data_IF_867156338946
#
_entry.id   IF_867156338946
#
_cell.length_a   1.000
_cell.length_b   1.000
_cell.length_c   1.000
_cell.angle_alpha   90.00
_cell.angle_beta   90.00
_cell.angle_gamma   90.00
#
_symmetry.space_group_name_H-M   'P 1'
#
loop_
_entity.id
_entity.type
_entity.pdbx_description
1 polymer ?
#
# COMPACT_ATOMS: atom_id res chain seq x y z
N UNK A 1 1.80 30.81 11.20
CA UNK A 1 1.07 29.53 11.26
C UNK A 1 -0.52 29.20 10.91
N UNK A 2 -0.87 28.38 9.56
CA UNK A 2 -2.29 28.78 9.09
C UNK A 2 -3.08 28.53 9.93
N UNK A 3 -3.83 29.81 10.00
CA UNK A 3 -5.64 29.33 10.80
C UNK A 3 -6.57 28.44 9.95
N UNK A 4 -6.59 27.39 11.00
CA UNK A 4 -7.61 26.42 10.37
C UNK A 4 -9.26 26.46 10.85
N UNK A 5 -9.27 27.56 11.05
CA UNK A 5 -10.93 27.49 10.83
C UNK A 5 -10.95 28.32 9.47
N UNK A 6 -10.54 29.16 9.12
CA UNK A 6 -10.29 30.28 7.61
C UNK A 6 -10.17 28.76 6.64
N UNK A 7 -9.08 27.98 6.68
CA UNK A 7 -8.62 26.87 5.81
C UNK A 7 -10.21 25.98 5.96
N UNK A 8 -10.73 25.97 6.75
CA UNK A 8 -12.39 24.90 7.05
C UNK A 8 -13.32 25.44 6.14
N UNK A 9 -13.63 27.08 6.53
CA UNK A 9 -14.16 27.62 5.63
C UNK A 9 -13.84 27.68 4.22
N UNK A 10 -13.15 27.52 3.46
CA UNK A 10 -12.66 27.57 1.99
C UNK A 10 -12.78 26.53 1.54
N UNK A 11 -12.02 25.70 2.32
CA UNK A 11 -12.60 23.86 1.90
C UNK A 11 -13.96 23.76 1.81
N UNK A 12 -14.76 24.10 2.83
CA UNK A 12 -16.35 24.00 2.72
C UNK A 12 -16.99 24.98 1.56
N UNK A 13 -16.63 25.74 1.32
CA UNK A 13 -16.58 26.76 0.44
C UNK A 13 -16.70 25.86 -1.51
N UNK A 14 -15.21 25.93 -1.22
CA UNK A 14 -14.86 24.73 -2.30
C UNK A 14 -15.32 23.65 -2.80
N UNK A 15 -15.96 22.76 -2.09
CA UNK A 15 -16.14 21.65 -2.40
C UNK A 15 -17.46 21.79 -1.85
N UNK A 16 -18.62 22.42 -1.95
CA UNK A 16 -20.08 22.49 -1.21
C UNK A 16 -20.16 21.87 -0.54
N UNK A 17 -19.25 21.11 0.78
CA UNK A 17 -19.18 20.27 1.29
C UNK A 17 -20.25 19.12 1.34
N UNK A 18 -19.91 19.14 -0.07
CA UNK A 18 -20.70 17.33 -0.84
C UNK A 18 -20.11 16.49 -0.53
N UNK A 19 -20.94 15.68 -0.04
CA UNK A 19 -21.02 14.12 0.66
C UNK A 19 -20.06 12.98 0.01
N UNK A 20 -20.07 12.68 -1.25
CA UNK A 20 -18.97 12.34 -1.78
C UNK A 20 -17.70 13.40 -2.04
N UNK A 21 -17.44 14.39 -1.70
CA UNK A 21 -16.11 14.90 -1.61
C UNK A 21 -14.84 14.36 -1.05
N UNK A 22 -13.76 14.46 -1.38
CA UNK A 22 -12.67 13.85 -0.57
C UNK A 22 -11.71 14.59 -0.94
N UNK A 23 -11.22 15.69 -0.23
CA UNK A 23 -10.15 17.12 -0.60
C UNK A 23 -9.27 16.54 -0.17
N UNK A 24 -8.72 15.96 0.78
CA UNK A 24 -7.97 15.69 1.20
C UNK A 24 -7.57 14.64 2.46
N UNK A 25 -6.72 13.25 2.80
CA UNK A 25 -6.47 12.84 4.59
C UNK A 25 -5.26 13.21 4.71
N UNK A 26 -4.95 13.47 6.00
CA UNK A 26 -4.00 13.44 6.92
C UNK A 26 -4.31 13.08 8.26
N UNK A 27 -3.70 12.88 9.23
CA UNK A 27 -4.01 13.10 11.26
C UNK A 27 -3.61 14.37 10.99
N UNK A 28 -4.81 15.15 11.62
CA UNK A 28 -5.21 16.65 12.55
C UNK A 28 -4.80 17.64 11.13
N UNK A 29 -4.66 18.56 11.71
CA UNK A 29 -4.26 20.11 11.14
C UNK A 29 -3.36 19.43 9.35
N UNK A 30 -3.48 19.93 8.26
CA UNK A 30 -3.06 20.02 6.88
C UNK A 30 -1.83 20.46 7.59
N UNK A 31 -1.69 21.62 7.79
CA UNK A 31 -0.37 22.37 8.04
C UNK A 31 0.72 21.75 9.03
N UNK A 32 1.91 21.79 8.33
CA UNK A 32 3.30 21.17 8.11
C UNK A 32 2.97 20.15 7.43
N UNK A 33 1.95 19.57 6.33
CA UNK A 33 2.55 18.15 5.47
C UNK A 33 3.32 18.71 4.85
N UNK A 34 4.21 18.20 4.78
CA UNK A 34 5.49 18.08 4.04
C UNK A 34 5.57 17.86 2.13
N UNK A 35 5.14 16.27 2.86
CA UNK A 35 4.90 15.63 1.12
C UNK A 35 3.46 15.25 1.01
N UNK A 36 3.51 15.81 -0.25
CA UNK A 36 1.57 15.54 -0.76
C UNK A 36 1.74 14.14 -1.59
N UNK A 37 0.82 13.14 -1.13
CA UNK A 37 0.30 11.97 -2.42
C UNK A 37 -0.79 12.37 -3.04
N UNK A 38 -0.19 12.54 -4.23
CA UNK A 38 -1.34 12.73 -5.45
C UNK A 38 -1.80 11.64 -6.46
N UNK A 39 -3.27 11.09 -6.14
CA UNK A 39 -3.73 9.96 -7.09
C UNK A 39 -4.65 11.08 -8.15
N UNK A 40 -5.65 10.76 -8.94
CA UNK A 40 -6.60 11.04 -9.99
C UNK A 40 -7.75 11.73 -9.01
N UNK A 41 -8.58 10.69 -8.38
CA UNK A 41 -9.82 11.38 -7.89
C UNK A 41 -9.95 10.01 -6.75
N UNK A 42 -10.63 10.20 -5.52
CA UNK A 42 -11.29 9.32 -4.75
C UNK A 42 -11.69 7.97 -5.60
N UNK A 43 -11.25 6.81 -5.04
CA UNK A 43 -11.81 5.33 -5.75
C UNK A 43 -12.89 4.86 -4.50
N UNK A 44 -13.28 5.51 -4.02
CA UNK A 44 -14.25 4.85 -2.74
C UNK A 44 -15.47 6.63 -2.47
N UNK A 45 -16.39 6.08 -1.75
CA UNK A 45 -17.49 7.01 -1.26
C UNK A 45 -17.17 7.33 0.32
N UNK A 46 -16.56 6.74 0.42
CA UNK A 46 -16.24 6.97 1.99
C UNK A 46 -16.22 8.05 2.60
N UNK A 47 -17.13 9.27 2.92
CA UNK A 47 -17.60 10.20 3.39
C UNK A 47 -15.77 10.96 3.95
N UNK A 48 -15.76 12.29 4.05
CA UNK A 48 -14.41 13.15 4.39
C UNK A 48 -15.05 13.70 6.07
N UNK A 49 -16.34 14.51 5.43
CA UNK A 49 -16.70 15.58 6.62
C UNK A 49 -17.16 15.14 7.95
N UNK A 50 -17.63 13.74 8.42
CA UNK A 50 -17.68 13.40 9.73
C UNK A 50 -16.99 13.31 10.26
N UNK A 51 -15.70 13.39 9.57
CA UNK A 51 -13.92 12.93 10.34
C UNK A 51 -13.35 14.43 10.27
N UNK A 52 -13.69 15.69 9.82
CA UNK A 52 -12.95 16.76 9.89
C UNK A 52 -13.82 17.64 10.97
N UNK A 53 -12.98 17.86 11.83
CA UNK A 53 -13.61 18.31 12.95
C UNK A 53 -12.97 19.52 13.56
N UNK A 54 -12.88 20.96 13.67
CA UNK A 54 -12.21 21.60 14.18
C UNK A 54 -12.37 21.57 15.75
N UNK A 55 -11.03 22.32 16.31
CA UNK A 55 -10.23 22.38 16.25
C UNK A 55 -8.68 21.44 15.66
N UNK A 56 -9.40 20.32 15.71
CA UNK A 56 -8.14 19.36 15.53
C UNK A 56 -7.73 18.70 14.14
N UNK A 57 -8.78 19.43 13.13
CA UNK A 57 -8.61 18.55 11.82
C UNK A 57 -9.14 17.54 11.11
N UNK A 58 -8.02 16.57 10.40
CA UNK A 58 -8.91 15.01 9.89
C UNK A 58 -8.33 14.18 11.13
N UNK A 59 -9.50 13.55 11.62
CA UNK A 59 -9.46 12.06 12.19
C UNK A 59 -9.21 11.04 11.29
N UNK A 60 -8.00 11.04 10.58
CA UNK A 60 -7.46 10.23 9.52
C UNK A 60 -8.21 8.76 9.89
N UNK A 61 -6.99 7.98 11.29
CA UNK A 61 -7.59 6.84 12.01
C UNK A 61 -8.89 6.22 12.42
N UNK A 62 -9.79 7.21 12.51
CA UNK A 62 -11.44 6.79 12.53
C UNK A 62 -11.55 6.71 10.82
N UNK A 63 -11.71 7.82 10.23
CA UNK A 63 -12.06 7.01 8.79
C UNK A 63 -11.41 6.18 7.90
N UNK A 64 -9.83 5.74 8.43
CA UNK A 64 -9.39 4.42 8.06
C UNK A 64 -10.20 3.42 8.49
N UNK A 65 -10.58 3.39 9.69
CA UNK A 65 -11.87 2.23 10.22
C UNK A 65 -12.83 2.12 9.64
N UNK A 66 -13.37 3.09 9.11
CA UNK A 66 -14.97 3.20 8.51
C UNK A 66 -14.61 2.68 7.27
N UNK A 67 -13.19 3.33 6.31
CA UNK A 67 -13.06 3.11 5.08
C UNK A 67 -12.61 1.15 4.75
N UNK A 68 -12.30 0.66 6.35
CA UNK A 68 -11.85 -0.99 5.86
C UNK A 68 -13.28 -1.91 6.11
N UNK A 69 -14.01 -1.41 6.74
CA UNK A 69 -15.09 -1.93 7.11
C UNK A 69 -16.15 -1.99 6.03
N UNK A 70 -16.26 -0.74 5.46
CA UNK A 70 -17.22 -0.74 4.22
C UNK A 70 -16.59 -1.64 3.32
N UNK A 71 -15.89 -1.42 2.40
CA UNK A 71 -15.07 -2.22 1.42
C UNK A 71 -14.09 -3.41 1.48
N UNK A 72 -13.90 -4.40 1.15
CA UNK A 72 -12.55 -5.21 1.43
C UNK A 72 -11.25 -4.25 0.89
N UNK A 73 -10.18 -4.34 1.77
CA UNK A 73 -8.91 -3.80 1.34
C UNK A 73 -8.40 -3.21 -0.05
N UNK A 74 -8.49 -2.17 -0.02
CA UNK A 74 -7.91 -1.87 -1.95
C UNK A 74 -6.50 -1.51 -1.50
N UNK A 75 -5.51 -2.48 -2.51
CA UNK A 75 -4.32 -2.68 -2.75
C UNK A 75 -3.82 -0.98 -2.43
N UNK A 76 -4.56 -0.37 -3.44
CA UNK A 76 -4.15 0.72 -3.26
C UNK A 76 -3.78 2.03 -1.58
N UNK A 77 -4.75 1.56 -0.94
CA UNK A 77 -4.94 2.33 0.08
C UNK A 77 -3.97 1.89 1.30
N UNK A 78 -3.40 0.41 1.11
CA UNK A 78 -2.32 -0.54 1.62
C UNK A 78 -0.95 0.45 1.44
N UNK A 79 -0.77 0.80 0.25
CA UNK A 79 0.38 1.23 -0.34
C UNK A 79 0.64 2.84 0.02
N UNK A 80 -0.74 3.40 -0.05
CA UNK A 80 -0.65 4.34 0.48
C UNK A 80 0.08 4.64 2.04
N UNK A 81 -0.64 3.93 3.03
CA UNK A 81 -0.16 4.17 4.22
C UNK A 81 0.70 3.62 4.56
N UNK A 82 1.37 1.91 3.94
CA UNK A 82 2.72 2.13 3.70
C UNK A 82 4.05 3.28 3.63
N UNK A 83 3.55 4.47 2.15
CA UNK A 83 4.38 5.26 1.66
C UNK A 83 4.45 6.04 2.77
N UNK A 84 3.40 6.39 3.63
CA UNK A 84 3.29 7.33 4.65
C UNK A 84 4.36 6.86 6.05
N UNK A 85 3.94 5.97 6.64
CA UNK A 85 4.38 5.02 7.66
C UNK A 85 6.12 5.10 7.36
N UNK A 86 6.48 5.16 5.85
CA UNK A 86 7.90 4.96 6.02
C UNK A 86 8.40 6.33 5.47
N UNK A 87 7.73 7.30 4.92
CA UNK A 87 8.56 8.73 5.28
C UNK A 87 8.19 9.82 7.04
N UNK A 88 7.78 8.99 7.78
CA UNK A 88 7.85 9.39 8.82
C UNK A 88 9.48 9.50 9.50
N UNK A 89 8.92 10.83 10.24
CA UNK A 89 8.15 11.54 10.85
C UNK A 89 8.08 12.68 9.79
N UNK A 90 8.43 12.90 8.97
CA UNK A 90 7.73 13.56 7.79
C UNK A 90 6.23 13.56 7.38
N UNK A 91 5.51 14.68 7.60
CA UNK A 91 4.10 14.50 7.39
C UNK A 91 3.47 14.49 6.16
N UNK A 92 2.51 13.36 5.97
CA UNK A 92 2.14 13.49 4.37
C UNK A 92 0.93 13.69 4.56
N UNK A 93 0.28 13.96 3.22
CA UNK A 93 -1.10 14.19 2.75
C UNK A 93 -1.62 14.14 1.81
N UNK A 94 -2.94 12.83 1.89
CA UNK A 94 -2.92 11.96 0.38
C UNK A 94 -4.14 13.05 -0.06
N UNK A 95 -4.13 13.13 -0.87
CA UNK A 95 -4.81 13.78 -1.95
C UNK A 95 -5.08 13.62 -3.22
N UNK A 96 -6.14 14.25 -3.95
CA UNK A 96 -6.27 14.03 -5.54
C UNK A 96 -6.26 15.57 -6.21
N UNK A 97 -6.04 15.05 -7.54
CA UNK A 97 -6.52 16.28 -8.30
C UNK A 97 -8.41 16.78 -8.67
N UNK A 98 -8.38 15.95 -8.57
CA UNK A 98 -10.47 15.96 -8.40
C UNK A 98 -10.49 15.57 -6.65
N UNK A 99 -11.72 16.50 -6.37
CA UNK A 99 -12.00 15.69 -5.03
C UNK A 99 -13.04 14.86 -4.83
N UNK A 100 -13.80 14.91 -5.79
CA UNK A 100 -14.69 13.71 -6.11
C UNK A 100 -14.98 12.51 -6.31
N UNK A 101 -15.74 11.82 -6.00
CA UNK A 101 -15.41 10.05 -5.76
C UNK A 101 -16.04 9.69 -7.82
N UNK A 102 -15.22 9.11 -7.99
CA UNK A 102 -15.84 8.12 -8.82
C UNK A 102 -15.40 6.67 -8.84
N UNK A 103 -15.84 5.46 -9.19
CA UNK A 103 -15.49 4.47 -9.23
C UNK A 103 -14.22 3.73 -10.02
N UNK A 104 -13.94 4.78 -11.00
CA UNK A 104 -13.04 4.53 -11.85
C UNK A 104 -12.76 6.74 -12.51
N UNK A 105 -11.37 7.13 -13.05
CA UNK A 105 -11.32 7.77 -13.85
C UNK A 105 -12.01 7.96 -15.12
N UNK A 106 -12.51 6.61 -15.72
CA UNK A 106 -13.29 6.80 -17.42
C UNK A 106 -14.47 7.32 -17.05
N UNK A 107 -15.63 7.21 -15.61
CA UNK A 107 -16.37 7.03 -15.28
C UNK A 107 -16.76 8.55 -14.03
N UNK A 108 -15.44 9.61 -14.49
CA UNK A 108 -15.32 10.71 -14.01
C UNK A 108 -15.93 12.24 -14.60
N UNK A 109 -17.18 12.31 -14.34
CA UNK A 109 -18.04 13.55 -14.92
C UNK A 109 -17.12 14.76 -15.55
N UNK A 110 -17.12 15.26 -16.76
CA UNK A 110 -16.92 16.64 -16.80
C UNK A 110 -16.85 17.58 -15.64
N UNK A 111 -18.08 17.89 -15.47
CA UNK A 111 -18.06 18.58 -13.83
C UNK A 111 -17.92 18.53 -12.60
N UNK A 112 -17.39 16.84 -12.41
CA UNK A 112 -16.69 16.45 -11.42
C UNK A 112 -14.71 16.64 -11.47
N UNK A 113 -14.58 17.03 -12.38
CA UNK A 113 -13.08 17.58 -13.11
C UNK A 113 -12.36 18.70 -12.61
N UNK A 114 -13.26 19.41 -11.20
CA UNK A 114 -12.66 20.58 -10.70
C UNK A 114 -11.32 20.02 -9.70
N UNK A 115 -10.20 21.25 -9.70
CA UNK A 115 -8.60 21.17 -9.52
C UNK A 115 -8.86 22.30 -8.58
N UNK A 116 -9.53 22.80 -8.37
CA UNK A 116 -9.63 24.04 -7.41
C UNK A 116 -9.57 23.78 -5.99
N UNK A 117 -10.13 22.79 -5.17
CA UNK A 117 -9.56 22.30 -3.84
C UNK A 117 -7.89 22.51 -3.93
N UNK A 118 -7.22 20.90 -5.24
CA UNK A 118 -6.13 20.72 -5.04
C UNK A 118 -5.07 22.07 -4.91
N UNK A 119 -5.36 22.73 -6.21
CA UNK A 119 -4.76 23.91 -6.47
C UNK A 119 -4.72 25.23 -4.63
N UNK A 120 -5.47 25.08 -4.21
CA UNK A 120 -5.98 25.97 -2.78
C UNK A 120 -4.86 25.08 -1.71
N UNK A 121 -5.24 23.63 -1.93
CA UNK A 121 -3.99 23.18 -1.03
C UNK A 121 -2.76 23.02 -1.18
N UNK A 122 -2.45 23.40 -2.62
CA UNK A 122 -0.95 23.28 -3.06
C UNK A 122 -0.14 25.11 -2.40
N UNK A 123 -1.49 25.88 -3.04
CA UNK A 123 -0.84 27.14 -2.07
C UNK A 123 -0.76 27.72 -1.14
N UNK A 124 -1.29 27.11 -0.42
CA UNK A 124 -1.87 27.57 1.36
C UNK A 124 -0.77 26.23 1.79
N UNK A 125 -0.57 25.12 1.98
CA UNK A 125 0.19 24.25 2.33
C UNK A 125 1.51 24.24 2.19
N UNK A 126 1.71 24.90 0.78
CA UNK A 126 3.26 24.80 0.55
C UNK A 126 4.00 23.49 0.65
N UNK A 127 3.78 22.60 -0.05
CA UNK A 127 4.55 21.00 -0.08
C UNK A 127 5.87 21.30 -0.76
N UNK A 128 6.75 20.46 -0.03
CA UNK A 128 8.40 20.40 -0.31
C UNK A 128 8.45 19.59 -1.38
N UNK A 129 7.59 18.30 -1.48
CA UNK A 129 7.65 17.37 -2.07
C UNK A 129 6.75 16.59 -2.42
N UNK A 130 6.17 16.40 -3.90
CA UNK A 130 5.07 15.79 -4.50
C UNK A 130 5.46 14.62 -4.85
N UNK A 131 4.55 13.50 -4.75
CA UNK A 131 4.25 12.07 -5.51
C UNK A 131 3.07 12.03 -6.36
N UNK A 132 3.09 12.27 -7.43
CA UNK A 132 2.24 12.28 -8.43
C UNK A 132 2.09 10.85 -9.16
N UNK A 133 0.78 10.47 -8.75
CA UNK A 133 0.97 9.14 -9.43
C UNK A 133 -0.34 8.54 -9.88
N UNK A 134 0.33 7.88 -11.02
CA UNK A 134 -0.98 7.96 -12.66
C UNK A 134 -1.26 8.72 -13.61
N UNK A 135 -1.34 8.35 -14.43
CA UNK A 135 -1.19 9.25 -16.02
C UNK A 135 -1.55 10.59 -15.96
N UNK A 136 -2.96 10.77 -15.50
CA UNK A 136 -3.61 12.09 -15.08
C UNK A 136 -3.38 12.99 -14.53
N UNK A 137 -2.57 12.76 -13.14
CA UNK A 137 -2.06 13.36 -11.83
C UNK A 137 -1.00 13.82 -12.44
N UNK A 138 -0.16 13.31 -13.21
CA UNK A 138 1.39 13.40 -14.23
C UNK A 138 1.14 13.96 -14.80
N UNK A 139 0.01 14.26 -15.86
CA UNK A 139 -0.16 15.14 -16.76
C UNK A 139 -0.59 16.65 -16.48
N UNK A 140 -1.14 16.21 -14.97
CA UNK A 140 -1.68 17.68 -14.46
C UNK A 140 -0.64 18.57 -13.67
N UNK A 141 0.62 17.58 -12.93
CA UNK A 141 1.60 18.34 -13.10
C UNK A 141 2.84 18.93 -13.63
N UNK A 142 2.31 18.15 -15.00
CA UNK A 142 3.42 18.38 -16.26
C UNK A 142 3.38 20.03 -16.53
N UNK A 143 1.83 20.07 -16.90
CA UNK A 143 1.45 21.34 -17.29
C UNK A 143 1.68 22.55 -15.94
N UNK A 144 1.28 22.16 -15.09
CA UNK A 144 1.76 23.26 -13.71
C UNK A 144 2.98 23.58 -14.01
N UNK A 145 3.83 22.84 -14.30
CA UNK A 145 5.53 22.61 -14.37
C UNK A 145 6.29 23.50 -15.63
N UNK A 146 4.82 23.09 -16.59
CA UNK A 146 5.26 23.81 -17.85
C UNK A 146 6.24 22.77 -19.18
N UNK A 147 6.47 21.84 -17.86
CA UNK A 147 7.65 20.43 -18.80
C UNK A 147 7.30 19.46 -17.92
N UNK A 148 8.07 18.15 -19.27
CA UNK A 148 7.60 16.41 -18.91
C UNK A 148 8.31 16.23 -17.53
N UNK A 149 7.96 15.13 -16.92
CA UNK A 149 8.44 14.93 -15.76
C UNK A 149 9.13 13.45 -16.05
N UNK A 150 9.93 12.94 -15.83
CA UNK A 150 10.78 11.59 -15.62
C UNK A 150 9.64 11.02 -14.42
N UNK A 151 9.50 9.61 -15.12
CA UNK A 151 9.30 8.54 -14.16
C UNK A 151 10.14 8.10 -12.98
N UNK A 152 9.87 7.73 -11.80
CA UNK A 152 10.52 7.63 -10.66
C UNK A 152 11.89 8.27 -10.78
N UNK A 153 11.61 9.46 -10.80
CA UNK A 153 12.55 10.24 -10.32
C UNK A 153 12.43 11.98 -9.90
N UNK A 154 13.16 12.20 -9.12
CA UNK A 154 13.08 13.77 -8.10
C UNK A 154 13.51 14.88 -9.78
N UNK A 155 12.38 15.37 -9.68
CA UNK A 155 12.66 16.88 -10.80
C UNK A 155 12.35 17.93 -10.09
N UNK A 156 12.72 19.11 -9.60
CA UNK A 156 12.90 19.91 -9.06
C UNK A 156 11.99 21.15 -10.14
N UNK A 157 10.65 21.46 -9.81
CA UNK A 157 9.86 22.51 -10.71
C UNK A 157 9.72 23.79 -10.01
N UNK A 158 9.28 24.74 -10.56
CA UNK A 158 8.79 25.73 -10.15
C UNK A 158 7.14 26.09 -10.43
N UNK A 159 6.36 25.60 -9.39
CA UNK A 159 5.01 25.20 -9.29
C UNK A 159 4.27 26.50 -8.77
N UNK A 160 3.94 27.41 -9.73
CA UNK A 160 3.10 29.38 -9.01
C UNK A 160 3.96 29.83 -8.16
N UNK A 161 5.49 29.96 -8.38
CA UNK A 161 6.68 30.67 -8.20
C UNK A 161 6.98 30.03 -6.99
N UNK A 162 6.76 28.77 -6.78
CA UNK A 162 6.81 27.89 -5.32
C UNK A 162 7.82 26.60 -5.85
N UNK A 163 9.29 26.34 -5.52
CA UNK A 163 9.99 25.50 -5.79
C UNK A 163 9.41 24.15 -5.03
N UNK A 164 8.84 23.29 -5.91
CA UNK A 164 8.91 21.76 -5.42
C UNK A 164 9.52 20.70 -6.26
N UNK A 165 9.76 19.82 -5.65
CA UNK A 165 10.58 18.61 -5.80
C UNK A 165 9.00 17.44 -6.27
N UNK A 166 9.15 16.89 -7.23
CA UNK A 166 8.40 16.24 -7.97
C UNK A 166 8.85 14.96 -8.39
N UNK A 167 8.60 13.44 -7.77
CA UNK A 167 8.32 12.46 -8.49
C UNK A 167 7.26 11.50 -9.00
N UNK A 168 7.47 11.57 -10.11
CA UNK A 168 6.57 10.54 -10.53
C UNK A 168 6.56 8.81 -10.50
N UNK A 169 4.74 8.75 -10.52
CA UNK A 169 5.17 6.93 -10.18
C UNK A 169 4.03 7.15 -11.10
N UNK A 170 3.40 4.83 -11.30
CA UNK A 170 2.53 4.37 -11.64
C UNK A 170 1.67 4.33 -10.44
N UNK A 171 0.44 4.46 -10.94
CA UNK A 171 -0.57 4.27 -10.19
C UNK A 171 -1.18 3.28 -9.26
N UNK A 172 -1.14 3.80 -8.37
CA UNK A 172 -1.14 2.84 -7.17
C UNK A 172 -2.29 1.61 -6.47
N UNK A 173 -3.22 1.88 -7.51
CA UNK A 173 -4.00 0.71 -8.02
C UNK A 173 -3.31 -0.43 -8.75
N UNK A 174 -2.81 -0.16 -9.80
CA UNK A 174 -2.21 -1.18 -10.53
C UNK A 174 -0.73 -1.63 -10.79
N UNK A 175 0.03 -1.55 -9.36
CA UNK A 175 0.90 -1.98 -9.71
C UNK A 175 1.53 -3.21 -10.37
N UNK A 176 2.90 -2.97 -11.34
CA UNK A 176 2.97 -3.74 -12.07
C UNK A 176 3.81 -4.78 -11.28
N UNK A 177 4.53 -5.99 -12.04
CA UNK A 177 5.55 -6.75 -11.53
C UNK A 177 6.62 -5.84 -11.25
N UNK A 178 7.08 -6.55 -10.10
CA UNK A 178 8.51 -5.15 -9.71
C UNK A 178 8.30 -4.67 -8.53
N UNK A 179 7.02 -4.25 -7.77
CA UNK A 179 6.74 -3.25 -7.04
C UNK A 179 6.05 -3.93 -5.58
N UNK A 180 7.04 -4.33 -4.81
CA UNK A 180 6.75 -5.13 -4.11
C UNK A 180 6.47 -3.91 -2.91
N UNK A 181 6.00 -4.25 -1.90
CA UNK A 181 5.48 -3.29 -0.44
C UNK A 181 6.69 -3.29 0.06
N UNK A 182 7.87 -3.64 -0.26
CA UNK A 182 9.50 -2.93 0.39
C UNK A 182 9.50 -1.67 -0.69
N UNK A 183 9.53 -1.69 -1.92
CA UNK A 183 9.70 -0.74 -2.72
C UNK A 183 8.39 0.39 -2.11
N UNK A 184 7.67 0.06 -2.02
CA UNK A 184 6.91 1.39 -1.45
C UNK A 184 7.33 2.30 0.13
N UNK A 185 7.62 1.25 0.67
CA UNK A 185 8.62 1.95 1.94
C UNK A 185 9.64 2.61 1.58
N UNK A 186 10.49 2.44 0.39
CA UNK A 186 11.94 2.99 -0.14
C UNK A 186 11.48 3.92 -0.86
N UNK A 187 10.14 4.11 -1.58
CA UNK A 187 9.77 5.44 -1.49
C UNK A 187 9.19 6.28 -0.56
N UNK A 188 8.62 6.01 0.36
CA UNK A 188 9.12 7.09 1.78
C UNK A 188 9.52 7.06 2.00
N UNK A 189 11.13 5.88 2.45
CA UNK A 189 12.02 6.53 3.37
C UNK A 189 12.62 8.26 1.89
N UNK A 190 12.74 7.80 0.33
CA UNK A 190 13.78 8.31 -0.41
C UNK A 190 13.11 9.96 -0.07
N UNK A 191 11.57 9.94 -0.12
CA UNK A 191 10.09 11.39 0.15
C UNK A 191 10.86 11.53 0.99
N UNK A 192 10.74 11.34 2.47
CA UNK A 192 11.23 11.88 3.69
C UNK A 192 12.73 12.28 3.41
N UNK A 193 14.05 12.11 3.27
CA UNK A 193 15.34 12.19 2.56
C UNK A 193 15.11 13.35 1.86
N UNK A 194 14.28 13.47 0.65
CA UNK A 194 13.98 14.74 -0.44
C UNK A 194 13.65 16.08 0.88
N UNK A 195 12.80 15.64 1.85
CA UNK A 195 11.87 16.92 2.33
C UNK A 195 13.63 17.21 3.39
N UNK A 196 14.18 16.41 4.24
CA UNK A 196 15.38 16.11 4.68
C UNK A 196 16.71 17.60 4.13
N UNK A 197 16.43 17.72 2.53
CA UNK A 197 17.46 18.28 1.81
C UNK A 197 18.75 17.06 1.28
N UNK A 198 18.34 16.16 1.76
CA UNK A 198 19.48 14.68 1.56
C UNK A 198 19.38 14.88 -0.43
N UNK A 199 20.15 15.09 -1.11
CA UNK A 199 19.94 14.60 -2.39
C UNK A 199 20.37 13.07 -2.76
N UNK A 200 19.00 12.60 -2.84
CA UNK A 200 19.12 10.71 -2.69
C UNK A 200 18.60 10.20 -4.26
N UNK A 201 19.11 9.30 -5.11
CA UNK A 201 18.55 9.07 -6.36
C UNK A 201 17.12 7.90 -6.03
N UNK A 202 15.81 7.71 -5.96
CA UNK A 202 15.19 6.73 -6.11
C UNK A 202 15.89 5.98 -7.00
N UNK A 203 15.97 4.47 -6.40
CA UNK A 203 16.88 3.09 -6.99
C UNK A 203 16.08 2.86 -8.54
N UNK A 204 16.53 3.94 -9.48
CA UNK A 204 16.05 3.18 -10.95
C UNK A 204 15.95 1.79 -11.44
N UNK A 205 15.37 0.67 -10.40
CA UNK A 205 15.40 -0.22 -10.95
C UNK A 205 13.97 -0.60 -12.19
N UNK A 206 14.73 -0.15 -13.41
CA UNK A 206 14.10 -0.88 -14.33
C UNK A 206 15.11 -2.50 -14.61
N UNK A 207 14.12 -3.26 -14.72
CA UNK A 207 14.32 -4.44 -14.97
C UNK A 207 15.08 -5.13 -15.58
N UNK A 208 16.09 -5.10 -14.52
CA UNK A 208 17.37 -5.90 -14.59
C UNK A 208 17.47 -7.60 -14.07
N UNK A 209 16.31 -7.76 -15.34
CA UNK A 209 16.62 -9.88 -14.52
C UNK A 209 18.14 -10.36 -15.18
N UNK A 210 19.00 -10.02 -14.26
CA UNK A 210 20.31 -10.67 -14.75
C UNK A 210 20.42 -11.08 -12.97
N UNK A 211 20.07 -12.55 -13.09
CA UNK A 211 20.52 -13.55 -11.65
C UNK A 211 21.60 -13.87 -11.87
N UNK A 212 22.63 -12.52 -10.98
CA UNK A 212 24.08 -12.92 -10.69
C UNK A 212 24.26 -14.34 -9.98
N UNK A 213 24.66 -15.29 -10.00
CA UNK A 213 24.94 -15.94 -9.01
C UNK A 213 26.05 -15.61 -7.98
N UNK A 214 25.82 -15.25 -7.14
CA UNK A 214 26.84 -15.14 -6.31
C UNK A 214 26.95 -16.13 -4.91
N UNK A 215 28.36 -17.07 -5.04
CA UNK A 215 28.69 -18.31 -4.13
C UNK A 215 28.67 -17.36 -2.72
N UNK A 216 28.17 -18.43 -1.96
CA UNK A 216 28.61 -18.26 -0.36
C UNK A 216 29.39 -18.53 -0.05
N UNK A 217 30.61 -18.00 0.83
CA UNK A 217 31.34 -18.66 1.60
C UNK A 217 30.57 -18.94 3.24
N UNK A 218 30.96 -20.28 3.32
CA UNK A 218 30.21 -20.57 5.10
C UNK A 218 30.70 -20.09 6.04
N UNK A 219 29.32 -20.10 6.74
CA UNK A 219 28.93 -19.66 7.85
C UNK A 219 28.51 -20.82 8.87
N UNK A 220 29.12 -21.73 9.39
CA UNK A 220 28.34 -22.65 10.31
C UNK A 220 28.06 -22.08 11.43
N UNK A 221 27.01 -21.67 12.13
CA UNK A 221 27.06 -21.40 13.30
C UNK A 221 26.02 -22.13 13.79
N UNK A 222 26.28 -22.97 15.20
CA UNK A 222 25.20 -23.57 15.65
C UNK A 222 24.06 -22.73 16.52
N UNK A 223 23.22 -22.78 15.76
CA UNK A 223 22.10 -21.97 16.62
C UNK A 223 21.22 -22.72 17.60
N UNK A 224 21.50 -22.63 18.88
CA UNK A 224 20.93 -23.28 20.31
C UNK A 224 19.20 -22.85 19.87
N UNK A 225 18.34 -23.51 20.04
CA UNK A 225 16.91 -23.34 20.02
C UNK A 225 16.56 -22.02 20.67
N UNK A 226 16.22 -21.12 19.97
CA UNK A 226 15.54 -20.01 20.83
C UNK A 226 14.56 -20.35 21.54
N UNK A 227 14.28 -19.75 22.77
CA UNK A 227 12.71 -20.26 22.83
C UNK A 227 11.41 -19.23 22.49
N UNK A 228 10.59 -20.12 22.25
CA UNK A 228 9.47 -19.55 22.12
C UNK A 228 8.49 -18.44 22.58
N UNK A 229 9.08 -17.09 22.55
CA UNK A 229 8.57 -16.04 23.59
C UNK A 229 7.08 -16.02 22.01
N UNK A 230 6.12 -15.67 22.78
CA UNK A 230 4.66 -15.89 22.26
C UNK A 230 4.78 -14.68 21.52
N UNK A 231 5.25 -14.71 20.27
CA UNK A 231 5.59 -13.82 19.12
C UNK A 231 3.85 -13.45 18.71
N UNK A 232 3.51 -12.07 18.58
CA UNK A 232 2.16 -11.85 18.21
C UNK A 232 1.47 -12.08 16.95
N UNK A 233 0.37 -12.65 17.07
CA UNK A 233 -0.51 -13.53 15.84
C UNK A 233 -0.75 -12.77 14.30
N UNK A 234 0.01 -11.70 14.62
CA UNK A 234 0.15 -10.78 13.32
C UNK A 234 0.64 -10.63 12.58
N UNK A 235 2.03 -10.96 12.97
CA UNK A 235 3.71 -11.05 11.96
C UNK A 235 3.68 -11.53 11.33
N UNK A 236 3.86 -11.20 9.91
CA UNK A 236 4.09 -12.28 8.65
C UNK A 236 5.12 -12.49 8.30
N UNK A 237 6.00 -11.41 9.02
CA UNK A 237 7.73 -11.53 8.30
C UNK A 237 8.29 -12.79 9.42
N UNK A 238 8.21 -12.81 10.62
CA UNK A 238 8.26 -13.72 11.41
C UNK A 238 7.33 -15.11 11.56
N UNK A 239 6.24 -15.31 10.76
CA UNK A 239 5.65 -16.89 9.97
C UNK A 239 6.05 -17.23 8.59
N UNK A 240 6.66 -16.45 8.04
CA UNK A 240 7.47 -16.80 6.55
C UNK A 240 8.65 -17.54 7.41
N UNK A 241 9.09 -16.64 8.16
CA UNK A 241 10.81 -17.18 8.35
C UNK A 241 10.62 -18.34 8.69
N UNK A 242 9.26 -18.47 9.99
CA UNK A 242 9.07 -20.12 10.84
C UNK A 242 9.09 -21.02 9.78
N UNK A 243 8.34 -20.93 8.90
CA UNK A 243 7.93 -21.56 7.54
C UNK A 243 9.09 -21.98 6.32
N UNK A 244 10.16 -21.33 6.89
CA UNK A 244 11.07 -21.22 6.15
C UNK A 244 12.28 -22.22 6.61
N UNK A 245 12.31 -22.21 7.95
CA UNK A 245 13.07 -22.98 8.89
C UNK A 245 12.85 -24.32 8.89
N UNK A 246 11.56 -24.76 8.89
CA UNK A 246 10.78 -25.75 8.64
C UNK A 246 10.26 -26.92 7.33
N UNK A 247 10.81 -25.88 6.39
CA UNK A 247 10.94 -26.26 4.67
C UNK A 247 11.45 -27.55 4.59
N UNK A 248 11.52 -28.46 4.24
CA UNK A 248 10.14 -28.99 3.56
C UNK A 248 9.43 -29.30 4.68
N UNK A 249 7.72 -28.77 4.12
CA UNK A 249 6.43 -29.22 5.36
C UNK A 249 5.66 -30.31 4.40
N UNK A 250 5.66 -31.59 5.06
CA UNK A 250 4.52 -32.37 4.94
C UNK A 250 3.50 -32.20 5.07
N UNK A 251 2.21 -32.03 4.45
CA UNK A 251 0.66 -31.70 4.43
C UNK A 251 -0.17 -32.18 3.91
N UNK A 252 -1.37 -32.25 4.44
CA UNK A 252 -2.49 -33.35 3.61
C UNK A 252 -3.70 -32.17 3.90
N UNK A 253 -4.37 -31.70 2.87
CA UNK A 253 -5.58 -31.10 2.20
C UNK A 253 -6.92 -31.42 3.08
N UNK A 254 -7.76 -30.96 3.17
CA UNK A 254 -8.96 -31.47 3.59
C UNK A 254 -9.97 -32.47 3.21
N UNK A 255 -9.26 -32.24 1.36
CA UNK A 255 -9.76 -33.74 1.29
C UNK A 255 -8.62 -34.78 0.63
N UNK A 256 -7.80 -34.70 1.25
CA UNK A 256 -7.07 -35.98 1.76
C UNK A 256 -5.64 -36.13 0.39
N UNK A 257 -5.42 -35.03 -0.20
CA UNK A 257 -4.31 -35.06 -0.99
C UNK A 257 -3.14 -34.56 -0.37
N UNK A 258 -2.35 -35.39 -0.01
CA UNK A 258 -0.81 -35.15 0.16
C UNK A 258 -0.13 -34.25 -0.39
N UNK A 259 0.84 -33.49 -0.28
CA UNK A 259 1.53 -32.22 -0.41
C UNK A 259 2.80 -32.11 0.42
N UNK A 260 4.08 -32.27 -0.53
CA UNK A 260 5.21 -31.10 0.42
C UNK A 260 5.04 -29.59 -0.22
N UNK A 261 5.41 -28.52 0.83
CA UNK A 261 5.38 -27.40 0.56
C UNK A 261 6.80 -27.22 0.86
N UNK A 262 7.68 -26.52 -0.32
CA UNK A 262 9.32 -25.63 0.08
C UNK A 262 8.86 -24.60 -0.15
N UNK A 263 9.63 -23.80 1.06
CA UNK A 263 9.41 -22.60 1.18
C UNK A 263 10.90 -21.70 0.86
N UNK A 264 10.58 -20.89 0.00
CA UNK A 264 11.87 -19.82 -0.23
C UNK A 264 11.80 -18.62 0.59
N UNK A 265 13.20 -17.90 -0.50
CA UNK A 265 12.98 -16.44 0.58
C UNK A 265 11.54 -15.60 -0.34
N UNK A 266 11.24 -16.05 -1.53
CA UNK A 266 10.27 -15.68 -2.07
C UNK A 266 9.16 -16.16 -2.49
N UNK A 267 9.35 -17.43 -2.25
CA UNK A 267 8.22 -17.88 -2.63
C UNK A 267 7.39 -19.67 -1.77
N UNK A 268 5.92 -20.49 -2.00
CA UNK A 268 6.12 -21.51 -1.71
C UNK A 268 5.67 -22.06 -2.82
N UNK A 269 6.79 -23.15 -2.65
CA UNK A 269 6.44 -24.51 -4.22
C UNK A 269 5.57 -25.57 -3.51
N UNK A 270 4.53 -25.99 -4.10
CA UNK A 270 3.39 -26.81 -3.92
C UNK A 270 3.81 -28.36 -5.06
N UNK A 271 4.04 -29.63 -3.82
CA UNK A 271 4.45 -30.63 -4.82
C UNK A 271 3.76 -31.73 -4.32
N UNK A 272 3.02 -32.68 -5.50
CA UNK A 272 2.07 -33.55 -5.16
C UNK A 272 2.58 -34.83 -5.72
N UNK A 273 1.97 -35.93 -5.65
CA UNK A 273 2.02 -37.32 -6.77
C UNK A 273 1.00 -37.47 -7.91
N UNK A 274 0.37 -36.39 -7.50
CA UNK A 274 -0.90 -36.38 -8.71
C UNK A 274 -0.92 -35.07 -9.44
N UNK A 275 -0.47 -34.00 -8.94
CA UNK A 275 -0.47 -32.19 -9.71
C UNK A 275 1.13 -32.22 -10.03
N UNK A 276 1.04 -31.39 -11.16
CA UNK A 276 2.55 -30.20 -11.52
C UNK A 276 2.39 -29.54 -10.38
N UNK A 277 3.95 -29.44 -9.86
CA UNK A 277 4.41 -28.10 -8.83
C UNK A 277 3.90 -26.99 -8.95
N UNK A 278 2.68 -26.56 -8.01
CA UNK A 278 2.81 -24.99 -7.85
C UNK A 278 3.08 -24.02 -7.24
N UNK A 279 3.61 -22.87 -7.28
CA UNK A 279 4.23 -21.92 -6.96
C UNK A 279 3.34 -21.05 -6.47
N UNK A 280 3.62 -20.17 -5.24
CA UNK A 280 3.14 -19.03 -5.01
C UNK A 280 3.88 -18.17 -4.32
N UNK A 281 4.02 -16.60 -4.85
CA UNK A 281 5.38 -15.68 -4.29
C UNK A 281 4.35 -15.44 -2.89
N UNK A 282 5.91 -14.61 -2.19
CA UNK A 282 5.63 -14.28 -0.91
C UNK A 282 4.35 -13.39 -0.64
N UNK A 283 4.11 -12.48 -1.96
CA UNK A 283 3.62 -11.18 -1.46
C UNK A 283 2.42 -11.76 -1.78
N UNK A 284 1.52 -12.82 -2.40
CA UNK A 284 0.46 -13.51 -2.81
C UNK A 284 0.18 -14.41 -1.28
N UNK A 285 1.20 -15.12 -0.81
CA UNK A 285 0.62 -15.73 0.06
C UNK A 285 0.45 -14.61 1.38
N UNK A 286 1.10 -13.81 1.69
CA UNK A 286 1.20 -12.72 2.69
C UNK A 286 -0.47 -12.50 2.68
N UNK A 287 -1.27 -11.45 1.15
CA UNK A 287 -2.29 -11.39 1.36
C UNK A 287 -3.13 -12.39 1.87
N UNK A 288 -3.26 -13.69 1.67
CA UNK A 288 -4.11 -14.92 2.15
C UNK A 288 -3.67 -14.87 3.49
N UNK A 289 -2.73 -14.90 4.35
CA UNK A 289 -2.31 -14.91 5.67
C UNK A 289 -3.01 -13.56 6.32
N UNK A 290 -3.32 -12.84 5.76
CA UNK A 290 -4.15 -11.40 6.18
C UNK A 290 -5.46 -12.17 6.38
N UNK A 291 -6.30 -11.97 5.21
CA UNK A 291 -7.35 -13.04 5.24
C UNK A 291 -7.65 -13.60 6.20
N UNK A 292 -6.60 -14.83 6.23
CA UNK A 292 -7.20 -15.92 7.37
C UNK A 292 -7.29 -15.58 9.14
N UNK A 293 -5.82 -14.90 8.98
CA UNK A 293 -5.80 -14.85 10.67
C UNK A 293 -6.24 -13.21 11.34
N UNK A 294 -5.81 -12.21 10.47
CA UNK A 294 -6.10 -10.80 10.90
C UNK A 294 -7.52 -11.06 10.95
N UNK A 295 -8.38 -11.00 9.71
CA UNK A 295 -9.53 -10.76 9.13
C UNK A 295 -10.59 -11.81 9.41
N UNK A 296 -10.06 -13.21 9.79
CA UNK A 296 -10.98 -14.46 10.24
C UNK A 296 -11.92 -14.69 8.69
N UNK A 297 -11.50 -14.36 7.67
CA UNK A 297 -11.79 -14.68 6.56
C UNK A 297 -11.20 -16.47 5.83
N UNK A 298 -11.67 -17.54 6.41
CA UNK A 298 -11.60 -18.48 5.71
C UNK A 298 -12.61 -19.19 4.76
N UNK A 299 -13.07 -18.68 3.86
CA UNK A 299 -13.81 -18.92 2.79
C UNK A 299 -13.14 -19.04 1.41
N UNK A 300 -13.16 -19.87 0.57
CA UNK A 300 -12.51 -20.24 -0.39
C UNK A 300 -13.21 -19.45 -1.51
N UNK A 301 -14.62 -18.57 -1.17
CA UNK A 301 -14.90 -17.41 -2.53
C UNK A 301 -14.46 -16.09 -2.32
N UNK A 302 -13.82 -16.42 -0.79
CA UNK A 302 -13.11 -14.64 -0.83
C UNK A 302 -11.88 -14.88 -1.79
N UNK A 303 -11.21 -15.98 -1.85
CA UNK A 303 -9.67 -16.19 -2.42
C UNK A 303 -10.13 -16.17 -4.54
N UNK A 304 -11.59 -16.58 -3.90
CA UNK A 304 -12.17 -16.60 -6.03
C UNK A 304 -12.07 -15.33 -6.43
N UNK A 305 -12.36 -14.25 -5.53
CA UNK A 305 -12.34 -12.59 -6.00
C UNK A 305 -10.90 -11.95 -6.07
N UNK A 306 -10.40 -12.32 -5.14
CA UNK A 306 -8.85 -11.85 -5.34
C UNK A 306 -8.06 -12.35 -6.79
N UNK A 307 -8.25 -14.01 -7.07
CA UNK A 307 -7.40 -14.08 -8.50
C UNK A 307 -7.90 -13.89 -9.19
N UNK A 308 -9.00 -13.32 -9.68
CA UNK A 308 -10.52 -13.75 -11.05
C UNK A 308 -9.84 -15.01 -11.93
N UNK A 309 -9.66 -16.02 -10.82
CA UNK A 309 -9.81 -17.56 -12.13
C UNK A 309 -10.57 -17.96 -11.97
N UNK A 310 -11.56 -18.54 -12.99
CA UNK A 310 -12.70 -19.28 -12.80
C UNK A 310 -12.69 -20.51 -11.41
N UNK A 311 -11.17 -21.37 -11.49
CA UNK A 311 -10.93 -22.19 -10.76
C UNK A 311 -9.91 -21.98 -9.76
N UNK A 312 -9.87 -22.04 -8.73
CA UNK A 312 -9.13 -21.62 -7.42
C UNK A 312 -9.39 -22.58 -6.26
N UNK A 313 -9.59 -23.97 -6.62
CA UNK A 313 -9.90 -24.90 -5.49
C UNK A 313 -8.99 -25.79 -4.92
N UNK A 314 -7.94 -25.59 -6.06
CA UNK A 314 -6.54 -26.57 -5.83
C UNK A 314 -5.80 -25.41 -4.95
N UNK A 315 -5.40 -24.15 -5.29
CA UNK A 315 -4.41 -23.70 -4.69
C UNK A 315 -4.86 -23.15 -3.30
N UNK A 316 -6.49 -23.11 -2.98
CA UNK A 316 -7.42 -23.31 -2.09
C UNK A 316 -6.39 -23.89 -0.84
N UNK A 317 -6.33 -25.08 -0.90
CA UNK A 317 -6.32 -26.58 -0.55
C UNK A 317 -5.14 -26.41 0.05
N UNK A 318 -4.31 -25.92 -1.16
CA UNK A 318 -2.85 -26.30 -0.70
C UNK A 318 -2.64 -24.99 0.80
N UNK A 319 -3.00 -23.46 0.38
CA UNK A 319 -1.84 -23.08 1.25
C UNK A 319 -2.98 -22.87 3.01
N UNK A 320 -4.30 -23.50 2.65
CA UNK A 320 -5.24 -23.36 3.69
C UNK A 320 -4.63 -24.83 4.65
N UNK A 321 -4.03 -25.74 4.33
CA UNK A 321 -3.26 -26.61 5.18
C UNK A 321 -2.35 -26.32 5.47
N UNK A 322 -1.12 -25.19 4.88
CA UNK A 322 -0.14 -24.43 5.80
C UNK A 322 -0.97 -23.73 6.93
N UNK A 323 -1.92 -22.94 6.23
CA UNK A 323 -2.47 -22.35 7.52
C UNK A 323 -2.71 -23.30 8.41
N UNK A 324 -3.15 -24.11 8.41
CA UNK A 324 -3.97 -25.08 9.48
C UNK A 324 -2.72 -25.12 10.52
N UNK A 325 -1.81 -25.76 9.52
CA UNK A 325 -0.65 -26.26 10.26
C UNK A 325 0.30 -25.20 11.44
N UNK A 326 0.10 -23.65 11.23
CA UNK A 326 0.52 -22.76 11.53
C UNK A 326 -0.16 -22.27 12.96
N UNK A 327 -1.72 -22.46 12.68
CA UNK A 327 -2.52 -22.30 13.72
C UNK A 327 -2.50 -23.56 15.01
N UNK A 328 -2.33 -24.54 14.01
CA UNK A 328 -1.65 -25.62 15.28
C UNK A 328 -0.45 -25.06 15.91
N UNK A 329 0.81 -24.81 15.01
CA UNK A 329 1.91 -25.26 15.44
C UNK A 329 2.63 -23.70 16.29
N UNK A 330 1.87 -22.96 15.80
CA UNK A 330 1.87 -21.40 16.75
C UNK A 330 1.07 -20.94 17.36
N UNK A 331 0.00 -22.13 17.84
CA UNK A 331 -1.01 -21.22 17.97
C UNK A 331 -2.21 -20.09 17.52
N UNK A 332 -1.67 -20.00 16.32
CA UNK A 332 -2.51 -18.97 15.40
C UNK A 332 -3.84 -18.75 15.52
N UNK A 333 -4.82 -17.74 15.58
CA UNK A 333 -6.02 -18.19 15.43
C UNK A 333 -7.09 -18.72 16.63
N UNK A 334 -6.47 -18.68 17.55
CA UNK A 334 -7.11 -18.92 18.96
C UNK A 334 -7.25 -17.61 19.17
N UNK A 335 -9.13 -17.23 18.90
CA UNK A 335 -9.60 -15.73 19.68
C UNK A 335 -9.67 -16.22 21.41
N UNK A 336 -8.06 -15.62 22.04
CA UNK A 336 -8.99 -15.75 23.58
C UNK A 336 -10.06 -15.15 24.22
#
# INVERSE_FOLDING_TARGET
MGNLTEFDKRIRELTGEHVEARPFLCEGSPFGCEVFLVGINPGTSTPFWPYWRLPYGCHKQEWLRDYMSRRGRKPTRIRIERIISAAAPVRCLDTNAFFRYSPNEASLRPEDRDTRVFDYLLEVLTPKVVFAHGASAIEYFERLAGSALPYDQFTSVSVRGMRIDVITGQHLGRARRGWTYERFEELGRALRQRCQGTRCQFPNTALSTHVGNASSPDLAQSRMPLPLVRRDITDFEATWEYLREHSPLRLETSGGTRFTAHVSDTSIAYESDRDQTRTQSKDNFETYFHLWFLEGRRDRRYFRNLTKKRSPSRRFSYFSAVFRHLEEHLGLGKRR
#
